data_IF_197836499641
#
_entry.id   IF_197836499641
#
_cell.length_a   1.000
_cell.length_b   1.000
_cell.length_c   1.000
_cell.angle_alpha   90.00
_cell.angle_beta   90.00
_cell.angle_gamma   90.00
#
_symmetry.space_group_name_H-M   'P 1'
#
loop_
_entity.id
_entity.type
_entity.pdbx_description
1 polymer ?
#
# COMPACT_ATOMS: atom_id res chain seq x y z
N UNK A 1 6.22 31.03 -24.64
CA UNK A 1 4.99 30.34 -24.27
C UNK A 1 5.51 29.09 -23.51
N UNK A 2 5.21 29.42 -21.98
CA UNK A 2 5.48 28.95 -21.32
C UNK A 2 4.66 27.70 -21.08
N UNK A 3 4.92 26.31 -21.22
CA UNK A 3 3.63 25.48 -21.41
C UNK A 3 2.94 25.29 -20.03
N UNK A 4 1.59 25.29 -20.09
CA UNK A 4 0.70 25.47 -18.49
C UNK A 4 0.85 23.92 -17.89
N UNK A 5 1.66 23.18 -18.45
CA UNK A 5 1.03 21.95 -17.76
C UNK A 5 2.62 21.38 -17.32
N UNK A 6 4.00 22.23 -17.52
CA UNK A 6 5.36 22.19 -17.31
C UNK A 6 5.65 22.59 -15.63
N UNK A 7 4.52 21.71 -14.47
CA UNK A 7 5.18 21.54 -13.19
C UNK A 7 5.03 20.31 -12.05
N UNK A 8 5.37 19.41 -12.74
CA UNK A 8 5.55 18.39 -11.94
C UNK A 8 6.96 17.27 -12.28
N UNK A 9 7.51 17.05 -13.06
CA UNK A 9 8.35 15.77 -13.46
C UNK A 9 7.50 14.62 -13.77
N UNK A 10 7.63 13.62 -14.34
CA UNK A 10 6.95 12.33 -14.23
C UNK A 10 8.01 11.46 -13.76
N UNK A 11 8.91 11.71 -12.58
CA UNK A 11 9.41 10.63 -12.15
C UNK A 11 9.23 10.68 -10.75
N UNK A 12 8.69 9.33 -9.80
CA UNK A 12 8.54 8.95 -9.00
C UNK A 12 9.62 9.61 -8.10
N UNK A 13 8.74 9.88 -6.72
CA UNK A 13 10.08 11.29 -5.97
C UNK A 13 9.57 10.42 -4.26
N UNK A 14 10.72 10.22 -3.58
CA UNK A 14 10.43 9.32 -2.31
C UNK A 14 11.55 9.96 -1.34
N UNK A 15 11.10 10.51 -0.18
CA UNK A 15 11.49 11.43 0.79
C UNK A 15 10.89 10.68 2.02
N UNK A 16 11.95 9.86 2.37
CA UNK A 16 11.62 8.99 3.97
C UNK A 16 12.72 9.41 5.42
N UNK A 17 11.50 9.78 6.06
CA UNK A 17 12.25 10.20 7.55
C UNK A 17 12.93 8.92 8.14
N UNK A 18 14.07 9.26 8.95
CA UNK A 18 14.73 8.13 9.46
C UNK A 18 13.80 7.42 10.77
N UNK A 19 13.56 6.14 9.86
CA UNK A 19 12.68 5.17 10.80
C UNK A 19 12.93 4.88 12.08
N UNK A 20 13.74 5.05 12.61
CA UNK A 20 13.91 4.52 14.07
C UNK A 20 13.84 6.39 14.73
N UNK A 21 14.16 7.20 13.99
CA UNK A 21 13.79 8.34 15.39
C UNK A 21 12.25 8.47 14.82
N UNK A 22 11.30 8.27 13.50
CA UNK A 22 10.07 8.34 13.33
C UNK A 22 9.38 7.43 14.57
N UNK A 23 9.97 6.43 15.05
CA UNK A 23 9.13 5.41 16.26
C UNK A 23 9.29 6.24 17.29
N UNK A 24 10.73 6.99 17.58
CA UNK A 24 10.86 7.82 18.80
C UNK A 24 9.49 9.01 19.25
N UNK A 25 9.29 9.41 18.02
CA UNK A 25 8.26 10.62 18.33
C UNK A 25 6.59 10.10 18.78
N UNK A 26 6.49 10.78 19.83
CA UNK A 26 4.98 9.99 20.48
C UNK A 26 4.04 11.31 20.65
N UNK A 27 2.76 10.50 20.77
CA UNK A 27 1.94 11.07 21.23
C UNK A 27 2.43 12.18 22.44
N UNK A 28 2.02 13.59 22.69
CA UNK A 28 2.69 14.22 23.70
C UNK A 28 3.50 14.94 23.86
N UNK A 29 4.60 14.79 22.81
CA UNK A 29 5.87 15.69 22.60
C UNK A 29 5.21 16.78 22.15
N UNK A 30 6.42 17.98 22.64
CA UNK A 30 6.13 19.42 22.17
C UNK A 30 6.76 19.52 20.53
N UNK A 31 6.22 20.49 19.61
CA UNK A 31 6.96 20.37 18.00
C UNK A 31 8.46 20.30 18.08
N UNK A 32 9.20 21.40 19.15
CA UNK A 32 10.42 21.54 19.39
C UNK A 32 10.99 20.00 19.42
N UNK A 33 10.78 19.23 20.19
CA UNK A 33 10.93 17.84 20.83
C UNK A 33 11.40 17.46 19.07
N UNK A 34 10.21 17.24 18.60
CA UNK A 34 9.74 16.72 17.22
C UNK A 34 10.42 17.17 16.40
N UNK A 35 10.95 18.59 16.04
CA UNK A 35 11.89 19.01 15.22
C UNK A 35 13.14 18.71 15.41
N UNK A 36 13.97 18.95 16.61
CA UNK A 36 14.87 18.14 16.83
C UNK A 36 15.58 16.74 16.73
N UNK A 37 14.42 15.96 16.87
CA UNK A 37 14.33 14.57 16.62
C UNK A 37 14.49 14.32 14.85
N UNK A 38 13.48 14.78 14.24
CA UNK A 38 13.22 14.31 13.02
C UNK A 38 14.03 15.38 11.88
N UNK A 39 14.04 16.70 12.64
CA UNK A 39 14.25 17.84 11.71
C UNK A 39 13.23 18.63 11.39
N UNK A 40 13.17 20.05 10.48
CA UNK A 40 12.04 20.51 9.91
C UNK A 40 11.17 20.20 9.48
N UNK A 41 10.18 19.88 9.51
CA UNK A 41 9.07 19.38 8.56
C UNK A 41 9.08 19.93 7.14
N UNK A 42 8.92 19.09 5.74
CA UNK A 42 9.02 19.58 4.31
C UNK A 42 8.07 21.25 4.28
N UNK A 43 8.41 21.62 3.08
CA UNK A 43 7.25 22.68 2.71
C UNK A 43 6.44 21.83 2.17
N UNK A 44 4.95 21.77 2.48
CA UNK A 44 3.94 21.34 1.55
C UNK A 44 2.97 22.04 1.46
N UNK A 45 3.25 22.57 0.36
CA UNK A 45 2.40 23.87 -0.29
C UNK A 45 0.86 23.47 -0.57
N UNK A 46 0.31 22.34 0.31
CA UNK A 46 -1.20 21.66 -0.69
C UNK A 46 -1.73 21.15 1.11
N UNK A 47 -1.08 21.80 2.24
CA UNK A 47 -2.02 21.34 3.59
C UNK A 47 -1.96 22.03 4.62
N UNK A 48 -2.83 22.01 5.24
CA UNK A 48 -3.57 22.91 6.23
C UNK A 48 -2.45 22.65 7.47
N UNK A 49 -2.02 23.95 8.27
CA UNK A 49 -1.87 24.28 9.84
C UNK A 49 -1.11 22.94 10.31
N UNK A 50 -2.46 22.33 10.85
CA UNK A 50 -2.44 21.65 11.63
C UNK A 50 -1.20 20.22 11.88
N UNK A 51 -0.87 19.77 10.27
CA UNK A 51 -0.28 18.38 9.99
C UNK A 51 0.69 18.76 8.97
N UNK A 52 1.56 18.42 9.50
CA UNK A 52 3.05 18.93 9.28
C UNK A 52 3.53 17.59 8.53
N UNK A 53 4.51 18.04 7.28
CA UNK A 53 4.31 16.25 6.77
C UNK A 53 6.37 16.46 7.36
N UNK A 54 6.64 15.02 7.18
CA UNK A 54 8.15 14.99 7.79
C UNK A 54 8.73 13.60 6.37
N UNK A 55 7.82 13.35 5.49
CA UNK A 55 8.10 12.52 4.08
C UNK A 55 6.84 12.43 3.66
N UNK A 56 7.71 11.76 2.08
CA UNK A 56 6.20 11.42 1.35
C UNK A 56 6.36 10.04 0.16
N UNK A 57 6.14 9.52 0.17
CA UNK A 57 5.96 8.41 -1.91
C UNK A 57 5.50 8.73 -2.71
N UNK A 58 5.62 9.07 -3.63
CA UNK A 58 5.15 9.81 -4.40
C UNK A 58 5.10 8.65 -5.53
N UNK A 59 3.89 7.58 -5.73
CA UNK A 59 4.08 6.92 -6.62
C UNK A 59 3.72 6.93 -7.84
N UNK A 60 4.27 6.94 -8.65
CA UNK A 60 3.79 6.90 -10.63
C UNK A 60 2.25 6.22 -10.82
N UNK A 61 1.75 7.67 -10.89
CA UNK A 61 0.26 6.92 -11.45
C UNK A 61 -0.21 8.30 -12.83
N UNK A 62 -1.22 7.24 -13.63
CA UNK A 62 -1.73 8.51 -14.40
C UNK A 62 -3.65 8.30 -13.51
N UNK A 63 -3.54 9.51 -13.99
CA UNK A 63 -3.63 10.94 -14.51
C UNK A 63 -2.96 11.56 -13.28
N UNK A 64 -2.87 11.22 -12.19
CA UNK A 64 -1.99 12.06 -11.01
C UNK A 64 -1.42 10.91 -10.07
N UNK A 65 -0.12 11.73 -9.76
CA UNK A 65 0.87 10.98 -8.58
C UNK A 65 -0.58 10.54 -7.29
N UNK A 66 -0.11 9.10 -6.94
CA UNK A 66 -0.66 9.13 -5.48
C UNK A 66 0.50 9.33 -4.63
N UNK A 67 0.44 9.83 -3.62
CA UNK A 67 1.11 10.63 -2.51
C UNK A 67 0.92 9.88 -1.31
N UNK A 68 1.73 9.10 -0.38
CA UNK A 68 1.55 8.51 0.71
C UNK A 68 2.49 9.58 1.72
N UNK A 69 2.01 9.85 2.62
CA UNK A 69 3.03 10.61 3.65
C UNK A 69 2.75 10.28 5.19
N UNK A 70 4.38 10.95 5.33
CA UNK A 70 4.60 10.78 7.54
C UNK A 70 4.33 12.11 7.51
N UNK A 71 2.81 11.61 8.62
CA UNK A 71 2.10 13.16 8.94
C UNK A 71 2.18 13.43 10.72
N UNK A 72 2.71 14.41 11.20
CA UNK A 72 2.85 14.49 12.98
C UNK A 72 1.58 15.97 12.74
N UNK A 73 0.59 15.43 13.76
CA UNK A 73 -0.47 15.96 14.11
C UNK A 73 -0.31 17.04 14.85
N UNK A 74 -0.28 18.49 15.46
CA UNK A 74 -0.21 19.33 16.58
C UNK A 74 -1.28 20.10 17.08
N UNK A 75 -1.81 19.88 18.40
CA UNK A 75 -2.97 20.19 18.85
C UNK A 75 -2.84 22.13 19.35
N UNK A 76 -3.49 22.59 19.84
CA UNK A 76 -3.77 24.10 20.24
C UNK A 76 -2.50 24.68 20.87
N UNK A 77 -1.84 23.56 21.74
CA UNK A 77 -0.80 23.51 22.41
C UNK A 77 0.74 23.36 22.34
N UNK A 78 0.68 22.75 20.60
CA UNK A 78 2.13 22.42 19.65
C UNK A 78 2.51 20.63 20.38
N UNK A 79 1.40 20.28 20.78
CA UNK A 79 2.06 19.19 21.17
C UNK A 79 1.10 18.14 19.85
N UNK A 80 1.74 16.85 20.14
CA UNK A 80 1.27 16.01 19.07
C UNK A 80 0.57 14.79 19.81
N UNK A 81 -0.84 15.30 18.63
CA UNK A 81 -2.17 14.67 18.98
C UNK A 81 -2.21 13.34 18.20
N UNK A 82 -1.29 13.26 16.93
CA UNK A 82 -1.28 12.26 16.10
C UNK A 82 -0.04 12.11 15.36
N UNK A 83 0.60 10.59 14.96
CA UNK A 83 1.21 10.36 14.01
C UNK A 83 0.82 9.48 13.27
N UNK A 84 1.00 9.69 11.88
CA UNK A 84 0.35 8.49 10.45
C UNK A 84 1.65 8.72 9.65
N UNK A 85 1.90 7.25 9.37
CA UNK A 85 2.87 6.61 8.17
C UNK A 85 1.94 5.82 7.31
N UNK A 86 2.41 5.43 6.12
CA UNK A 86 1.84 4.97 5.30
C UNK A 86 1.40 3.45 5.12
N UNK A 87 2.27 2.71 6.23
CA UNK A 87 2.76 1.44 6.34
C UNK A 87 2.09 1.16 8.00
N UNK A 88 1.13 2.08 8.01
CA UNK A 88 -0.07 1.37 9.28
C UNK A 88 1.06 0.89 10.69
N UNK A 89 2.00 1.30 10.76
CA UNK A 89 3.06 1.50 11.78
C UNK A 89 4.06 0.41 11.88
N UNK A 90 4.27 -0.49 10.75
CA UNK A 90 5.07 -2.18 10.07
C UNK A 90 6.28 -1.48 9.67
N UNK A 91 7.40 -0.57 10.44
CA UNK A 91 8.67 -0.18 9.53
C UNK A 91 9.71 -0.76 9.86
N UNK A 92 10.13 -1.16 8.22
CA UNK A 92 11.34 -1.63 8.12
C UNK A 92 12.86 -1.65 8.49
N UNK A 93 13.52 -1.65 9.57
CA UNK A 93 14.65 -0.55 10.09
C UNK A 93 15.78 -0.81 9.41
N UNK A 94 15.68 -2.41 8.72
CA UNK A 94 16.65 -2.71 7.84
C UNK A 94 16.85 -2.32 6.53
N UNK A 95 15.85 -1.86 6.33
CA UNK A 95 15.06 -1.35 4.48
C UNK A 95 14.69 -2.36 3.47
N UNK A 96 14.57 -4.13 4.12
CA UNK A 96 14.14 -4.95 3.52
C UNK A 96 13.04 -4.80 3.74
N UNK A 97 11.90 -4.52 2.54
CA UNK A 97 10.52 -4.62 2.27
C UNK A 97 9.65 -5.34 3.08
N UNK A 98 8.93 -5.00 3.76
CA UNK A 98 7.91 -5.41 4.49
C UNK A 98 6.70 -6.41 4.22
N UNK A 99 6.40 -7.38 4.58
CA UNK A 99 5.84 -8.07 4.53
C UNK A 99 4.30 -7.50 3.73
N UNK A 100 3.79 -7.43 2.44
CA UNK A 100 2.21 -6.56 2.09
C UNK A 100 1.57 -6.96 2.77
N UNK A 101 0.35 -6.10 3.21
CA UNK A 101 -0.92 -6.83 3.86
C UNK A 101 -2.48 -6.32 2.63
N UNK A 102 -2.93 -7.35 2.68
CA UNK A 102 -4.27 -6.70 1.36
C UNK A 102 -4.93 -6.17 2.19
N UNK A 103 -5.97 -4.92 1.51
CA UNK A 103 -6.91 -4.74 2.02
C UNK A 103 -8.11 -4.96 1.65
N UNK A 104 -8.01 -5.14 -0.08
CA UNK A 104 -9.15 -5.16 -0.78
C UNK A 104 -8.55 -6.42 -2.16
N UNK A 105 -9.62 -7.07 -2.11
CA UNK A 105 -10.72 -7.49 -1.15
C UNK A 105 -10.27 -7.94 0.04
N UNK A 106 -11.30 -7.73 0.91
CA UNK A 106 -10.98 -8.62 2.21
C UNK A 106 -11.40 -9.95 2.08
N UNK A 107 -10.63 -10.94 2.47
CA UNK A 107 -10.34 -12.04 2.58
C UNK A 107 -12.03 -13.06 2.63
N UNK A 108 -12.52 -13.90 1.59
CA UNK A 108 -13.65 -14.28 1.57
C UNK A 108 -14.78 -13.64 1.00
N UNK A 109 -14.79 -12.55 0.31
CA UNK A 109 -15.71 -11.42 -0.36
C UNK A 109 -16.17 -12.35 -1.36
N UNK A 110 -17.28 -12.79 -1.11
CA UNK A 110 -18.32 -13.49 -3.09
C UNK A 110 -18.37 -11.98 -3.56
N UNK A 111 -18.32 -12.16 -4.90
CA UNK A 111 -18.52 -11.35 -5.84
C UNK A 111 -19.67 -11.54 -6.93
N UNK A 112 -20.77 -11.21 -7.21
CA UNK A 112 -21.76 -11.22 -8.39
C UNK A 112 -21.65 -10.53 -9.54
N UNK A 113 -20.89 -9.98 -9.74
CA UNK A 113 -20.60 -8.83 -10.90
C UNK A 113 -19.65 -9.33 -12.43
N UNK A 114 -20.52 -9.17 -13.50
CA UNK A 114 -19.54 -9.37 -14.60
C UNK A 114 -19.52 -8.20 -15.02
N UNK A 115 -17.87 -8.05 -15.86
CA UNK A 115 -16.86 -8.88 -15.83
C UNK A 115 -16.47 -9.10 -14.18
N UNK A 116 -15.71 -9.90 -14.17
CA UNK A 116 -14.90 -10.49 -13.17
C UNK A 116 -14.12 -9.75 -12.92
N UNK A 117 -13.87 -8.37 -13.03
CA UNK A 117 -13.44 -7.34 -12.72
C UNK A 117 -12.43 -7.52 -11.03
N UNK A 118 -11.26 -7.50 -10.99
CA UNK A 118 -10.85 -7.85 -9.30
C UNK A 118 -10.20 -6.51 -8.90
N UNK A 119 -10.40 -5.56 -8.26
CA UNK A 119 -9.41 -4.24 -7.81
C UNK A 119 -8.41 -5.19 -6.18
N UNK A 120 -7.33 -4.99 -6.37
CA UNK A 120 -6.58 -5.56 -5.33
C UNK A 120 -5.82 -4.68 -4.67
N UNK A 121 -5.71 -4.03 -3.68
CA UNK A 121 -5.12 -2.76 -3.10
C UNK A 121 -4.76 -3.53 -1.80
N UNK A 122 -3.68 -3.18 -1.60
CA UNK A 122 -2.57 -3.77 -0.11
C UNK A 122 -2.07 -1.82 0.31
N UNK A 123 -1.72 -2.51 1.74
CA UNK A 123 -0.61 -1.20 2.10
C UNK A 123 0.49 -1.20 1.66
N UNK A 124 0.97 -0.02 1.18
CA UNK A 124 2.87 0.02 0.95
C UNK A 124 3.40 -0.66 1.76
N UNK A 125 4.72 -1.65 1.21
CA UNK A 125 5.38 -1.91 2.50
C UNK A 125 6.18 -0.88 2.92
N UNK A 126 6.88 -1.24 4.05
CA UNK A 126 7.89 -0.17 4.59
C UNK A 126 9.24 -1.08 3.79
N UNK A 127 10.16 0.23 3.92
CA UNK A 127 11.86 -0.19 3.17
C UNK A 127 12.37 0.69 2.51
N UNK A 128 13.47 0.76 1.83
CA UNK A 128 13.82 1.23 1.50
C UNK A 128 13.00 1.95 -0.60
N UNK A 129 12.67 2.77 -0.76
CA UNK A 129 12.22 3.13 -2.02
C UNK A 129 13.41 3.32 -2.83
N UNK A 130 13.04 3.00 -4.19
CA UNK A 130 11.88 2.41 -4.56
C UNK A 130 11.75 0.71 -4.51
N UNK A 131 9.81 0.33 -4.23
CA UNK A 131 9.38 -1.34 -3.73
C UNK A 131 8.58 -0.92 -5.23
N UNK A 132 8.89 -2.23 -5.54
CA UNK A 132 7.68 -2.96 -6.27
C UNK A 132 7.34 -4.25 -5.62
N UNK A 133 6.37 -4.72 -6.44
CA UNK A 133 5.27 -5.68 -5.96
C UNK A 133 5.27 -6.68 -7.19
N UNK A 134 4.78 -7.92 -6.97
CA UNK A 134 4.60 -9.54 -7.61
C UNK A 134 3.28 -9.76 -6.54
N UNK A 135 2.51 -9.58 -7.68
CA UNK A 135 1.22 -10.17 -7.12
C UNK A 135 0.90 -11.74 -8.00
N UNK A 136 0.22 -12.87 -7.63
CA UNK A 136 0.45 -14.18 -7.82
C UNK A 136 -1.17 -14.32 -7.68
N UNK A 137 -1.73 -15.22 -8.56
CA UNK A 137 -3.11 -15.59 -8.58
C UNK A 137 -3.17 -16.89 -8.60
N UNK A 138 -4.26 -17.96 -7.62
CA UNK A 138 -4.76 -19.25 -8.31
C UNK A 138 -6.17 -19.51 -7.83
N UNK A 139 -6.49 -20.28 -9.05
CA UNK A 139 -7.86 -20.85 -8.83
C UNK A 139 -8.19 -22.03 -8.10
N UNK A 140 -9.28 -22.67 -7.43
CA UNK A 140 -9.51 -23.71 -6.71
C UNK A 140 -9.81 -24.74 -7.88
N UNK A 141 -9.97 -25.81 -7.88
CA UNK A 141 -10.10 -26.96 -8.60
C UNK A 141 -11.83 -27.20 -8.60
N UNK A 142 -12.27 -27.31 -9.68
CA UNK A 142 -13.90 -27.08 -10.65
C UNK A 142 -14.49 -28.73 -9.70
N UNK A 143 -13.54 -29.66 -9.71
CA UNK A 143 -14.15 -31.13 -8.89
C UNK A 143 -13.62 -30.49 -7.40
N UNK A 144 -12.49 -30.03 -7.21
CA UNK A 144 -12.31 -29.94 -5.57
C UNK A 144 -11.91 -28.73 -5.20
N UNK A 145 -13.08 -28.13 -4.45
CA UNK A 145 -13.44 -26.66 -4.20
C UNK A 145 -12.30 -26.16 -3.39
N UNK A 146 -11.72 -26.96 -2.19
CA UNK A 146 -10.71 -26.43 -1.40
C UNK A 146 -9.02 -26.77 -1.74
N UNK A 147 -9.40 -27.04 -2.54
CA UNK A 147 -7.81 -27.62 -3.88
C UNK A 147 -7.48 -26.46 -4.57
N UNK A 148 -6.66 -25.55 -4.60
CA UNK A 148 -6.04 -24.61 -5.05
C UNK A 148 -4.44 -25.18 -5.75
N UNK A 149 -4.68 -25.09 -7.40
CA UNK A 149 -3.67 -25.06 -8.16
C UNK A 149 -2.52 -23.85 -8.59
N UNK A 150 -1.42 -24.26 -9.01
CA UNK A 150 -0.65 -23.57 -9.75
C UNK A 150 -1.29 -22.34 -10.03
N UNK A 151 -0.58 -21.72 -8.63
CA UNK A 151 -0.14 -20.33 -8.76
C UNK A 151 0.75 -19.53 -10.33
N UNK A 152 0.20 -18.56 -10.36
CA UNK A 152 0.80 -18.15 -11.71
C UNK A 152 0.84 -16.41 -11.16
N UNK A 153 2.15 -16.05 -11.50
CA UNK A 153 2.69 -14.46 -11.19
C UNK A 153 1.86 -13.78 -12.27
N UNK A 154 1.04 -12.58 -11.86
CA UNK A 154 0.62 -11.89 -12.97
C UNK A 154 1.16 -10.59 -13.60
N UNK A 155 1.87 -10.50 -12.64
CA UNK A 155 2.48 -9.17 -12.66
C UNK A 155 3.83 -8.89 -11.42
N UNK A 156 5.43 -8.96 -11.78
CA UNK A 156 6.14 -8.61 -10.96
C UNK A 156 7.19 -7.76 -10.73
N UNK A 157 6.63 -6.06 -11.75
CA UNK A 157 7.14 -4.87 -11.26
C UNK A 157 6.21 -3.99 -11.29
N UNK A 158 5.23 -4.12 -10.12
CA UNK A 158 3.83 -2.97 -10.04
C UNK A 158 4.34 -1.97 -9.33
N UNK A 159 4.87 -1.03 -9.25
CA UNK A 159 5.54 -0.27 -8.48
C UNK A 159 4.55 0.52 -8.04
N UNK A 160 3.10 0.32 -7.98
CA UNK A 160 1.93 0.85 -6.96
C UNK A 160 1.57 -0.12 -6.04
N UNK A 161 0.63 0.16 -4.85
CA UNK A 161 0.22 -0.73 -4.09
C UNK A 161 -1.37 -1.20 -4.25
N UNK A 162 -1.44 -1.54 -5.48
CA UNK A 162 -2.35 -1.60 -6.27
C UNK A 162 -2.37 -2.46 -7.30
N UNK A 163 -3.42 -4.02 -8.01
CA UNK A 163 -3.36 -4.14 -9.31
C UNK A 163 -5.06 -4.60 -9.39
N UNK A 164 -5.07 -4.27 -10.74
CA UNK A 164 -6.70 -4.60 -11.16
C UNK A 164 -6.42 -5.98 -12.27
N UNK A 165 -7.06 -6.82 -12.70
CA UNK A 165 -7.02 -7.73 -12.93
C UNK A 165 -8.89 -8.71 -13.73
N UNK A 166 -8.37 -9.28 -14.70
CA UNK A 166 -10.26 -9.38 -14.55
C UNK A 166 -9.30 -11.28 -14.38
N UNK A 167 -10.48 -12.26 -13.94
CA UNK A 167 -10.42 -13.43 -12.83
C UNK A 167 -11.45 -14.26 -13.83
N UNK A 168 -10.60 -15.17 -14.85
CA UNK A 168 -11.10 -16.10 -15.53
C UNK A 168 -12.01 -16.83 -15.56
N UNK A 169 -11.84 -17.44 -14.20
CA UNK A 169 -12.55 -18.58 -13.48
C UNK A 169 -13.98 -17.86 -13.21
N UNK A 170 -14.70 -18.45 -12.59
CA UNK A 170 -16.07 -18.45 -11.95
C UNK A 170 -16.13 -19.77 -10.40
N UNK A 171 -14.83 -20.28 -10.20
CA UNK A 171 -14.68 -20.52 -8.99
C UNK A 171 -13.67 -20.24 -7.97
N UNK A 172 -13.57 -20.33 -6.56
CA UNK A 172 -13.17 -19.76 -5.81
C UNK A 172 -11.85 -19.63 -6.40
N UNK A 173 -11.39 -18.15 -5.71
CA UNK A 173 -10.08 -17.90 -6.01
C UNK A 173 -9.04 -16.93 -4.96
N UNK A 174 -7.65 -17.79 -5.30
CA UNK A 174 -6.75 -16.39 -4.06
C UNK A 174 -5.48 -16.09 -4.56
N UNK A 175 -5.27 -15.06 -3.98
CA UNK A 175 -4.32 -13.95 -4.14
C UNK A 175 -3.47 -13.78 -3.05
N UNK A 176 -2.23 -13.51 -3.30
CA UNK A 176 -1.09 -12.92 -2.37
C UNK A 176 -0.11 -11.66 -3.29
N UNK A 177 0.35 -11.09 -2.28
CA UNK A 177 1.53 -9.99 -2.41
C UNK A 177 3.12 -10.26 -2.52
N UNK A 178 3.98 -10.27 -2.59
CA UNK A 178 4.77 -10.20 -2.30
C UNK A 178 6.00 -8.76 -2.71
N UNK A 179 6.55 -7.79 -1.60
CA UNK A 179 7.45 -6.59 -2.54
C UNK A 179 8.80 -7.19 -2.70
N UNK A 180 9.37 -6.34 -3.49
CA UNK A 180 10.86 -6.17 -4.03
C UNK A 180 11.84 -4.55 -3.80
N UNK A 181 12.74 -4.57 -3.29
CA UNK A 181 13.65 -3.25 -3.58
C UNK A 181 15.22 -3.83 -3.82
N UNK A 182 16.04 -3.50 -4.15
CA UNK A 182 17.33 -3.40 -4.19
C UNK A 182 18.10 -4.42 -3.18
N UNK A 183 17.26 -4.42 -1.43
CA UNK A 183 17.94 -4.96 -0.78
C UNK A 183 17.56 -6.64 -0.76
N UNK A 184 16.01 -7.03 -1.40
CA UNK A 184 15.41 -8.17 -1.27
C UNK A 184 14.47 -8.24 -1.53
N UNK A 185 13.74 -8.95 -1.10
CA UNK A 185 12.12 -9.25 -0.99
C UNK A 185 11.89 -9.56 0.17
N UNK A 186 10.34 -9.26 0.05
CA UNK A 186 9.62 -9.97 1.54
C UNK A 186 9.09 -11.29 1.56
N UNK A 187 8.71 -11.27 2.74
CA UNK A 187 7.89 -12.80 2.57
C UNK A 187 6.66 -12.58 2.06
N UNK A 188 6.18 -13.14 1.02
CA UNK A 188 4.30 -12.97 0.38
C UNK A 188 3.51 -13.00 1.76
N UNK A 189 2.70 -12.15 1.52
CA UNK A 189 1.64 -11.82 2.40
C UNK A 189 0.55 -13.16 2.28
N UNK A 190 0.03 -13.35 3.41
CA UNK A 190 -1.26 -14.43 3.76
C UNK A 190 -1.90 -14.56 2.36
N UNK A 191 -2.99 -15.49 2.01
CA UNK A 191 -3.54 -15.72 0.77
C UNK A 191 -4.82 -14.92 1.30
N UNK A 192 -5.39 -13.90 0.20
CA UNK A 192 -6.16 -13.49 0.29
C UNK A 192 -7.51 -14.16 -0.52
N UNK A 193 -8.58 -14.53 0.26
CA UNK A 193 -9.74 -15.16 -0.76
C UNK A 193 -10.29 -15.13 -1.13
N UNK A 194 -11.46 -15.20 -2.23
CA UNK A 194 -12.29 -14.45 -2.70
C UNK A 194 -13.26 -15.59 -3.46
N UNK A 195 -14.55 -15.45 -3.94
CA UNK A 195 -15.10 -16.30 -4.68
C UNK A 195 -16.13 -15.65 -5.80
N UNK A 196 -16.24 -16.21 -6.83
CA UNK A 196 -17.23 -15.80 -8.02
C UNK A 196 -18.19 -16.79 -8.37
N UNK A 197 -18.61 -18.11 -7.66
CA UNK A 197 -18.93 -19.25 -7.98
C UNK A 197 -20.32 -18.83 -7.61
N UNK A 198 -21.35 -19.00 -8.36
CA UNK A 198 -22.74 -18.92 -8.79
C UNK A 198 -23.40 -20.29 -7.89
N UNK A 199 -23.51 -19.62 -6.34
CA UNK A 199 -24.38 -20.68 -5.51
C UNK A 199 -25.27 -20.73 -6.01
N UNK A 200 -26.14 -21.87 -6.72
CA UNK A 200 -27.90 -22.56 -6.83
C UNK A 200 -28.57 -22.46 -5.73
N UNK A 201 -29.73 -21.35 -5.44
CA UNK A 201 -30.49 -21.90 -4.30
C UNK A 201 -31.23 -22.82 -4.27
N UNK A 202 -31.18 -23.86 -3.44
CA UNK A 202 -31.59 -25.26 -3.64
C UNK A 202 -33.51 -24.69 -3.03
N UNK A 203 -34.25 -24.44 -3.87
CA UNK A 203 -35.85 -24.20 -4.04
C UNK A 203 -36.10 -25.46 -3.05
N UNK A 204 -36.38 -24.95 -1.65
CA UNK A 204 -37.02 -25.87 -0.46
C UNK A 204 -38.46 -26.35 -0.85
#
# INVERSE_FOLDING_TARGET
MQDPFSYASTEPEFVQPDYRQWETAQIGMSREEVVALLGPPLKDPYRADANCSYGHLQMPMLPQRRTYVFLIGYDENERVFRKTDPFMGKLSLDGTPSKPEIIIPVSGTAFTHYPRVLDCRWYPSSGEYPITYTIEESCASPLEPEIFYNPVELDTEIPIPFYMFNFGGSQPGRIRVKARNRLGESEWSDYCYFDFSIRETKPG
#
